data_IF_728313736623
#
_entry.id   IF_728313736623
#
_cell.length_a   1.000
_cell.length_b   1.000
_cell.length_c   1.000
_cell.angle_alpha   90.00
_cell.angle_beta   90.00
_cell.angle_gamma   90.00
#
_symmetry.space_group_name_H-M   'P 1'
#
loop_
_entity.id
_entity.type
_entity.pdbx_description
1 polymer ?
#
# COMPACT_ATOMS: atom_id res chain seq x y z
N UNK A 1 -7.64 -21.78 2.34
CA UNK A 1 -6.52 -22.56 2.78
C UNK A 1 -6.09 -22.13 3.93
N UNK A 2 -6.68 -21.94 4.70
CA UNK A 2 -6.63 -22.13 6.39
C UNK A 2 -5.13 -21.09 6.94
N UNK A 3 -4.85 -20.60 5.88
CA UNK A 3 -3.58 -19.99 6.42
C UNK A 3 -4.07 -18.28 6.75
N UNK A 4 -3.13 -17.78 8.32
CA UNK A 4 -3.34 -16.82 8.72
C UNK A 4 -2.21 -16.11 7.96
N UNK A 5 -2.85 -14.41 7.91
CA UNK A 5 -1.93 -13.30 7.26
C UNK A 5 -0.66 -13.26 8.09
N UNK A 6 0.20 -14.26 7.14
CA UNK A 6 1.78 -13.90 8.11
C UNK A 6 2.20 -12.60 6.96
N UNK A 7 3.65 -12.26 7.53
CA UNK A 7 4.43 -11.23 7.43
C UNK A 7 4.36 -10.07 7.95
N UNK A 8 3.67 -10.19 8.70
CA UNK A 8 3.17 -8.85 9.72
C UNK A 8 1.44 -8.35 9.25
N UNK A 9 0.94 -8.85 8.45
CA UNK A 9 -0.17 -8.11 7.58
C UNK A 9 -1.14 -7.98 8.70
N UNK A 10 -1.41 -9.03 9.63
CA UNK A 10 -2.42 -8.76 10.61
C UNK A 10 -2.24 -7.27 11.32
N UNK A 11 -0.71 -7.01 11.72
CA UNK A 11 -0.62 -6.27 12.62
C UNK A 11 -0.44 -4.54 11.80
N UNK A 12 0.09 -4.77 10.12
CA UNK A 12 0.57 -3.29 9.79
C UNK A 12 -1.21 -3.36 9.00
N UNK A 13 -1.65 -3.86 8.65
CA UNK A 13 -2.95 -3.64 7.59
C UNK A 13 -3.85 -2.56 8.11
N UNK A 14 -4.11 -2.70 9.66
CA UNK A 14 -5.12 -2.53 10.24
C UNK A 14 -4.95 -0.92 10.92
N UNK A 15 -3.34 -0.84 10.67
CA UNK A 15 -2.48 0.77 10.63
C UNK A 15 -2.50 1.40 9.60
N UNK A 16 -2.44 0.62 8.21
CA UNK A 16 -2.77 1.43 7.20
C UNK A 16 -3.83 2.11 6.52
N UNK A 17 -4.81 1.06 6.59
CA UNK A 17 -6.21 1.20 6.25
C UNK A 17 -7.59 1.42 7.19
N UNK A 18 -7.27 1.12 8.43
CA UNK A 18 -8.05 1.56 9.59
C UNK A 18 -8.63 0.05 9.87
N UNK A 19 -9.13 -0.15 11.16
CA UNK A 19 -9.36 -1.49 11.96
C UNK A 19 -10.54 -2.29 11.32
N UNK A 20 -11.37 -1.32 10.89
CA UNK A 20 -12.59 -1.90 10.49
C UNK A 20 -12.39 -2.61 8.94
N UNK A 21 -12.19 -1.77 7.86
CA UNK A 21 -11.62 -2.21 6.72
C UNK A 21 -10.67 -3.36 7.03
N UNK A 22 -9.65 -3.16 7.73
CA UNK A 22 -8.83 -4.29 7.56
C UNK A 22 -9.69 -5.79 7.96
N UNK A 23 -10.79 -5.75 8.69
CA UNK A 23 -11.50 -6.54 9.34
C UNK A 23 -12.37 -7.08 8.38
N UNK A 24 -13.57 -6.38 7.37
CA UNK A 24 -14.17 -6.67 6.60
C UNK A 24 -12.79 -7.13 5.26
N UNK A 25 -12.01 -6.70 4.70
CA UNK A 25 -11.19 -7.79 3.67
C UNK A 25 -10.69 -8.69 4.30
N UNK A 26 -10.05 -8.93 5.43
CA UNK A 26 -9.14 -10.08 5.79
C UNK A 26 -10.45 -11.39 5.73
N UNK A 27 -11.63 -11.14 6.37
CA UNK A 27 -12.89 -12.35 6.60
C UNK A 27 -13.67 -12.14 5.76
N UNK A 28 -14.00 -11.04 4.89
CA UNK A 28 -14.97 -11.50 3.50
C UNK A 28 -13.82 -12.14 2.32
N UNK A 29 -13.01 -11.80 2.54
CA UNK A 29 -11.55 -12.24 0.95
C UNK A 29 -12.49 -11.15 0.25
N UNK A 30 -12.70 -9.95 0.25
CA UNK A 30 -13.18 -8.85 -0.68
C UNK A 30 -11.74 -8.52 -1.72
N UNK A 31 -11.81 -8.24 -2.66
CA UNK A 31 -11.19 -7.86 -3.76
C UNK A 31 -10.97 -6.21 -3.66
N UNK A 32 -9.62 -5.53 -3.18
CA UNK A 32 -9.30 -4.46 -3.45
C UNK A 32 -8.63 -3.69 -4.44
N UNK A 33 -9.45 -3.06 -4.93
CA UNK A 33 -8.80 -2.64 -6.60
C UNK A 33 -7.88 -1.72 -5.80
N UNK A 34 -7.04 -1.38 -7.16
CA UNK A 34 -6.00 -0.35 -7.17
C UNK A 34 -6.63 1.43 -6.71
N UNK A 35 -7.83 1.81 -7.18
CA UNK A 35 -8.24 3.06 -6.83
C UNK A 35 -8.70 2.88 -5.40
N UNK A 36 -9.05 1.69 -4.68
CA UNK A 36 -9.77 1.34 -3.88
C UNK A 36 -8.44 1.44 -2.77
N UNK A 37 -7.39 1.17 -2.93
CA UNK A 37 -6.22 0.27 -1.91
C UNK A 37 -5.37 1.82 -1.90
N UNK A 38 -5.89 2.89 -3.02
CA UNK A 38 -5.24 4.68 -2.77
C UNK A 38 -6.05 5.30 -2.25
N UNK A 39 -7.51 4.94 -2.40
CA UNK A 39 -8.29 6.50 -1.58
C UNK A 39 -8.28 5.98 0.01
N UNK A 40 -8.02 4.81 0.14
CA UNK A 40 -7.71 3.97 1.92
C UNK A 40 -6.40 4.32 2.00
N UNK A 41 -5.18 4.74 1.20
CA UNK A 41 -3.74 5.08 1.77
C UNK A 41 -2.82 3.62 1.82
N UNK A 42 -3.09 2.64 1.60
CA UNK A 42 -2.94 1.17 1.38
C UNK A 42 -1.98 1.25 0.24
N UNK A 43 -2.07 2.13 -0.78
CA UNK A 43 -0.84 2.47 -1.87
C UNK A 43 -0.96 4.24 -1.66
N UNK A 44 0.43 4.61 -2.04
CA UNK A 44 0.02 5.99 -2.06
C UNK A 44 0.07 6.75 -3.25
N UNK A 45 0.15 6.07 -4.64
CA UNK A 45 0.07 6.29 -6.21
C UNK A 45 -0.52 4.79 -7.06
N UNK A 46 -1.37 5.24 -7.61
CA UNK A 46 -1.87 4.56 -9.12
C UNK A 46 -1.24 4.65 -10.28
N UNK A 47 -0.65 3.83 -10.58
CA UNK A 47 0.11 4.61 -12.34
C UNK A 47 -0.70 3.35 -13.82
N UNK A 48 -0.69 3.21 -14.46
CA UNK A 48 -0.60 2.79 -15.60
C UNK A 48 1.16 1.60 -15.41
N UNK A 49 0.63 0.40 -15.87
CA UNK A 49 1.11 -1.02 -15.59
C UNK A 49 2.80 -0.13 -16.51
N UNK A 50 2.62 0.26 -17.12
CA UNK A 50 4.31 0.97 -18.02
C UNK A 50 4.76 1.52 -17.38
N UNK A 51 4.47 2.35 -16.36
CA UNK A 51 4.78 3.71 -15.85
C UNK A 51 5.23 3.66 -14.47
N UNK A 52 4.59 2.42 -13.87
CA UNK A 52 5.22 1.77 -12.49
C UNK A 52 6.53 2.13 -12.14
N UNK A 53 7.88 1.56 -12.67
CA UNK A 53 9.33 2.08 -12.56
C UNK A 53 9.52 3.72 -12.53
N UNK A 54 8.71 3.97 -13.24
CA UNK A 54 9.34 5.61 -13.66
C UNK A 54 8.70 6.12 -12.78
N UNK A 55 7.72 5.99 -12.30
CA UNK A 55 6.93 6.69 -10.64
C UNK A 55 7.55 6.62 -9.50
N UNK A 56 8.17 5.24 -9.09
CA UNK A 56 9.25 4.80 -8.32
C UNK A 56 10.46 5.54 -8.14
N UNK A 57 11.30 5.84 -9.58
CA UNK A 57 12.04 6.72 -9.26
C UNK A 57 12.20 8.05 -9.55
N UNK A 58 10.63 8.74 -9.84
CA UNK A 58 10.87 9.62 -9.70
C UNK A 58 10.22 9.92 -7.87
N UNK A 59 9.79 9.34 -7.43
CA UNK A 59 9.87 9.68 -5.62
C UNK A 59 10.92 9.41 -5.21
N UNK A 60 11.95 8.35 -5.92
CA UNK A 60 13.30 8.16 -4.87
C UNK A 60 14.13 9.12 -4.70
N UNK A 61 14.07 9.83 -6.24
CA UNK A 61 15.08 10.99 -6.88
C UNK A 61 14.56 12.28 -5.96
N UNK A 62 13.19 12.65 -5.75
CA UNK A 62 12.88 13.11 -4.61
C UNK A 62 13.36 13.21 -3.10
N UNK A 63 13.09 12.51 -2.57
CA UNK A 63 13.61 12.20 -1.75
C UNK A 63 15.05 11.97 -1.86
N UNK A 64 16.30 11.71 -2.42
CA UNK A 64 17.28 11.84 -2.48
C UNK A 64 17.73 13.40 -2.47
N UNK A 65 16.94 14.05 -2.90
CA UNK A 65 17.13 15.53 -3.20
C UNK A 65 16.88 16.37 -2.00
N UNK A 66 16.27 15.77 -1.12
CA UNK A 66 15.66 16.43 0.04
C UNK A 66 16.43 15.79 1.23
N UNK A 67 17.65 15.16 1.06
CA UNK A 67 18.56 14.87 1.93
C UNK A 67 19.59 16.47 2.23
N UNK A 68 19.10 17.03 3.06
CA UNK A 68 20.29 18.44 3.26
C UNK A 68 21.61 17.80 4.24
N UNK A 69 21.51 17.24 4.27
CA UNK A 69 22.84 16.72 5.82
C UNK A 69 23.92 15.48 4.91
N UNK A 70 23.97 15.44 3.68
CA UNK A 70 25.13 14.84 3.01
C UNK A 70 25.92 15.96 2.35
#
# INVERSE_FOLDING_TARGET
FGIFPSWGLSQKLARVIGPNRAREVSLSSMVVTAEVAERWGLVNHVVEPSDVLKKAQEIAERIVKNNHDL
#
